data_IF_418383001259
#
_entry.id   IF_418383001259
#
_cell.length_a   1.000
_cell.length_b   1.000
_cell.length_c   1.000
_cell.angle_alpha   90.00
_cell.angle_beta   90.00
_cell.angle_gamma   90.00
#
_symmetry.space_group_name_H-M   'P 1'
#
loop_
_entity.id
_entity.type
_entity.pdbx_description
1 polymer ?
#
# COMPACT_ATOMS: atom_id res chain seq x y z
N UNK A 1 81.23 -27.12 55.92
CA UNK A 1 79.50 -26.19 55.23
C UNK A 1 78.71 -27.48 55.69
N UNK A 2 77.84 -27.59 56.75
CA UNK A 2 76.81 -28.49 56.48
C UNK A 2 75.83 -28.41 55.72
N UNK A 3 75.44 -30.03 55.07
CA UNK A 3 74.35 -29.95 54.40
C UNK A 3 73.01 -29.05 53.94
N UNK A 4 72.63 -28.73 55.81
CA UNK A 4 71.81 -27.83 55.88
C UNK A 4 71.64 -26.62 55.37
N UNK A 5 72.74 -25.35 55.26
CA UNK A 5 73.21 -24.52 54.67
C UNK A 5 73.07 -24.34 53.56
N UNK A 6 73.59 -25.55 52.51
CA UNK A 6 73.40 -25.56 50.83
C UNK A 6 71.68 -26.10 50.81
N UNK A 7 71.35 -26.90 51.28
CA UNK A 7 69.62 -26.55 51.25
C UNK A 7 68.97 -25.37 51.49
N UNK A 8 69.40 -24.49 52.80
CA UNK A 8 68.48 -23.24 52.68
C UNK A 8 69.05 -22.28 51.80
N UNK A 9 70.37 -22.17 51.18
CA UNK A 9 70.95 -21.34 50.55
C UNK A 9 69.89 -21.98 48.60
N UNK A 10 69.94 -23.10 48.39
CA UNK A 10 69.37 -23.70 47.34
C UNK A 10 67.74 -23.28 47.44
N UNK A 11 67.14 -23.37 48.68
CA UNK A 11 65.85 -23.27 48.03
C UNK A 11 65.70 -21.75 48.12
N UNK A 12 66.32 -20.52 49.01
CA UNK A 12 66.23 -19.09 48.78
C UNK A 12 66.25 -18.89 47.30
N UNK A 13 67.36 -19.90 46.47
CA UNK A 13 67.70 -19.09 45.44
C UNK A 13 66.61 -19.30 44.08
N UNK A 14 65.98 -20.83 44.72
CA UNK A 14 64.58 -21.20 43.81
C UNK A 14 63.48 -20.28 43.94
N UNK A 15 63.08 -20.08 45.69
CA UNK A 15 62.17 -18.79 45.64
C UNK A 15 62.33 -17.51 45.37
N UNK A 16 63.58 -17.24 44.25
CA UNK A 16 64.04 -15.80 44.22
C UNK A 16 63.60 -16.04 42.47
N UNK A 17 64.11 -17.07 42.14
CA UNK A 17 64.26 -17.39 40.83
C UNK A 17 62.66 -17.47 40.46
N UNK A 18 61.62 -18.27 41.23
CA UNK A 18 60.81 -18.33 41.04
C UNK A 18 59.77 -17.32 41.25
N UNK A 19 59.55 -16.34 42.30
CA UNK A 19 59.85 -15.08 42.59
C UNK A 19 60.10 -13.81 40.96
N UNK A 20 61.07 -13.90 40.58
CA UNK A 20 61.96 -13.40 39.50
C UNK A 20 61.29 -13.90 38.53
N UNK A 21 60.73 -15.62 37.98
CA UNK A 21 59.91 -16.27 37.16
C UNK A 21 58.83 -15.12 36.66
N UNK A 22 57.93 -15.19 37.69
CA UNK A 22 56.42 -14.72 37.54
C UNK A 22 56.37 -12.99 36.96
N UNK A 23 57.25 -12.13 37.61
CA UNK A 23 57.71 -10.84 37.23
C UNK A 23 58.12 -10.69 35.58
N UNK A 24 58.70 -11.68 34.88
CA UNK A 24 59.61 -11.50 33.61
C UNK A 24 58.44 -12.49 32.32
N UNK A 25 57.07 -12.62 32.96
CA UNK A 25 56.61 -13.19 31.44
C UNK A 25 55.65 -11.90 31.44
N UNK A 26 55.83 -11.47 30.12
CA UNK A 26 54.96 -10.53 28.72
C UNK A 26 53.80 -10.81 29.09
N UNK A 27 52.61 -10.07 29.29
CA UNK A 27 51.83 -10.50 29.39
C UNK A 27 50.40 -11.00 30.27
N UNK A 28 51.16 -10.96 31.50
CA UNK A 28 49.42 -11.35 32.80
C UNK A 28 49.23 -10.28 33.72
N UNK A 29 49.80 -9.10 33.32
CA UNK A 29 48.52 -7.72 33.40
C UNK A 29 47.70 -7.60 32.29
N UNK A 30 47.26 -8.50 31.51
CA UNK A 30 45.97 -7.57 31.26
C UNK A 30 45.31 -6.85 31.62
N UNK A 31 45.65 -5.73 31.42
CA UNK A 31 44.34 -4.66 31.75
C UNK A 31 42.71 -4.67 31.54
N UNK A 32 42.00 -5.05 32.39
CA UNK A 32 40.82 -5.49 32.24
C UNK A 32 39.73 -4.13 30.95
N UNK A 33 40.95 -2.83 31.63
CA UNK A 33 39.97 -1.63 30.98
C UNK A 33 40.33 -1.30 29.36
N UNK A 34 41.85 -1.99 29.03
CA UNK A 34 42.34 -2.08 27.56
C UNK A 34 40.84 -2.84 26.31
N UNK A 35 39.97 -4.06 27.12
CA UNK A 35 39.43 -5.02 26.52
C UNK A 35 38.45 -3.94 26.41
N UNK A 36 37.99 -2.98 27.59
CA UNK A 36 36.43 -2.25 27.35
C UNK A 36 36.62 -1.81 26.19
N UNK A 37 37.80 -1.21 25.96
CA UNK A 37 38.26 0.47 24.89
C UNK A 37 37.98 -0.64 23.26
N UNK A 38 37.87 -1.86 23.30
CA UNK A 38 37.81 -2.40 22.05
C UNK A 38 36.21 -3.51 21.58
N UNK A 39 35.35 -3.13 22.52
CA UNK A 39 33.97 -2.99 21.97
C UNK A 39 33.00 -2.22 21.50
N UNK A 40 32.68 -2.21 20.42
CA UNK A 40 31.80 -1.11 19.57
C UNK A 40 31.42 -0.63 20.63
N UNK A 41 30.21 0.38 20.89
CA UNK A 41 29.40 0.96 21.84
C UNK A 41 28.04 0.72 21.09
N UNK A 42 26.93 0.90 22.00
CA UNK A 42 25.49 0.42 21.79
C UNK A 42 25.09 2.06 20.96
N UNK A 43 24.37 0.90 19.71
CA UNK A 43 23.54 1.61 18.83
C UNK A 43 22.28 1.43 18.72
N UNK A 44 20.97 2.25 18.58
CA UNK A 44 20.07 2.30 19.09
C UNK A 44 18.65 3.07 17.86
N UNK A 45 18.13 2.80 17.70
CA UNK A 45 16.82 4.09 16.80
C UNK A 45 16.29 4.53 18.47
N UNK A 46 16.57 6.11 18.21
CA UNK A 46 16.37 6.84 19.18
C UNK A 46 14.56 7.14 18.92
N UNK A 47 14.75 7.66 17.98
CA UNK A 47 13.22 8.06 17.51
C UNK A 47 12.99 7.62 16.16
N UNK A 48 11.70 7.26 16.54
CA UNK A 48 10.73 6.58 15.06
C UNK A 48 11.13 7.53 14.08
N UNK A 49 10.78 6.72 12.70
CA UNK A 49 11.25 7.99 11.94
C UNK A 49 10.01 8.67 12.05
N UNK A 50 10.05 10.05 11.94
CA UNK A 50 9.10 10.87 11.16
C UNK A 50 9.04 11.08 9.85
N UNK A 51 7.70 10.96 9.29
CA UNK A 51 7.56 11.13 7.66
C UNK A 51 6.83 12.24 7.45
N UNK A 52 7.25 13.13 6.56
CA UNK A 52 6.72 14.26 5.87
C UNK A 52 6.87 13.99 4.17
N UNK A 53 5.54 14.62 3.87
CA UNK A 53 5.29 14.50 2.15
C UNK A 53 6.29 15.23 1.31
N UNK A 54 6.96 15.12 0.42
CA UNK A 54 7.69 15.87 -0.14
C UNK A 54 7.16 15.75 -1.80
N UNK A 55 8.00 15.77 -3.01
CA UNK A 55 7.25 16.08 -4.33
C UNK A 55 6.07 14.91 -4.35
N UNK A 56 4.91 15.67 -4.68
CA UNK A 56 3.75 14.48 -5.37
C UNK A 56 3.23 14.58 -6.60
N UNK A 57 3.62 13.39 -7.70
CA UNK A 57 3.03 13.69 -8.99
C UNK A 57 1.97 13.00 -8.82
N UNK A 58 1.48 12.11 -10.03
CA UNK A 58 0.29 11.50 -10.44
C UNK A 58 0.06 9.99 -10.27
N UNK A 59 1.84 9.83 -10.05
CA UNK A 59 2.04 8.09 -9.68
C UNK A 59 2.19 7.69 -8.09
N UNK A 60 3.40 8.87 -8.16
CA UNK A 60 4.55 8.63 -7.00
C UNK A 60 4.49 9.86 -6.13
N UNK A 61 4.41 9.36 -4.73
CA UNK A 61 5.13 10.46 -3.87
C UNK A 61 6.53 10.75 -3.13
N UNK A 62 6.66 11.25 -3.10
CA UNK A 62 8.28 11.41 -2.52
C UNK A 62 7.94 11.63 -0.76
N UNK A 63 8.37 10.77 -0.40
CA UNK A 63 8.85 10.51 1.56
C UNK A 63 9.99 11.11 2.12
N UNK A 64 9.84 12.32 3.00
CA UNK A 64 11.05 12.90 3.15
C UNK A 64 11.24 11.50 4.72
N UNK A 65 12.38 10.93 5.40
CA UNK A 65 11.89 10.19 6.76
C UNK A 65 13.17 10.58 7.37
N UNK A 66 12.72 11.59 8.60
CA UNK A 66 13.73 11.65 9.49
C UNK A 66 14.07 10.75 10.70
N UNK A 67 14.87 9.85 10.63
CA UNK A 67 15.37 9.31 11.93
C UNK A 67 16.55 9.81 12.99
N UNK A 68 16.30 9.36 14.21
CA UNK A 68 17.78 9.75 15.23
C UNK A 68 18.10 8.25 15.40
N UNK A 69 19.53 8.12 15.07
CA UNK A 69 20.36 7.26 16.03
C UNK A 69 20.79 7.67 17.30
N UNK A 70 20.70 6.30 18.13
CA UNK A 70 21.06 7.36 19.53
C UNK A 70 22.87 6.24 19.32
N UNK A 71 23.64 6.71 20.22
CA UNK A 71 25.00 6.08 20.23
C UNK A 71 25.21 6.88 21.69
N UNK A 72 25.73 5.48 22.35
CA UNK A 72 26.72 5.19 23.79
C UNK A 72 27.89 4.42 24.01
N UNK A 73 28.49 4.56 24.54
CA UNK A 73 30.10 4.32 24.81
C UNK A 73 31.23 4.33 23.75
N UNK A 74 32.08 3.39 23.50
CA UNK A 74 32.97 3.49 22.61
C UNK A 74 32.80 3.88 21.21
N UNK A 75 34.03 4.52 20.30
CA UNK A 75 33.20 4.61 19.31
C UNK A 75 32.98 3.13 18.13
N UNK A 76 32.28 3.95 16.95
CA UNK A 76 31.56 2.64 16.79
C UNK A 76 31.42 3.20 15.26
N UNK A 77 32.23 2.01 14.51
CA UNK A 77 32.00 2.15 12.84
C UNK A 77 30.79 1.49 12.03
N UNK A 78 31.15 1.66 11.26
CA UNK A 78 30.54 0.33 10.08
C UNK A 78 29.02 0.69 10.58
N UNK A 79 28.41 1.25 11.01
CA UNK A 79 27.01 1.70 11.04
C UNK A 79 26.41 2.28 9.89
N UNK A 80 25.14 1.72 9.72
CA UNK A 80 23.86 1.69 8.45
C UNK A 80 22.94 1.53 8.68
N UNK A 81 22.05 2.11 7.81
CA UNK A 81 20.49 2.54 8.20
C UNK A 81 19.44 2.57 7.29
N UNK A 82 18.93 1.34 6.80
CA UNK A 82 18.15 0.79 6.28
C UNK A 82 16.11 0.88 6.15
N UNK A 83 16.34 1.95 5.00
CA UNK A 83 14.49 2.01 5.10
C UNK A 83 13.70 1.13 4.03
N UNK A 84 12.76 0.41 4.36
CA UNK A 84 12.33 -0.62 2.82
C UNK A 84 10.60 0.21 3.33
N UNK A 85 9.71 0.66 2.13
CA UNK A 85 8.11 0.40 1.91
C UNK A 85 8.02 -0.64 1.42
N UNK A 86 7.00 -1.58 2.17
CA UNK A 86 5.93 -2.40 1.79
C UNK A 86 4.73 -1.96 1.62
N UNK A 87 4.27 -2.65 0.43
CA UNK A 87 2.51 -2.58 0.61
C UNK A 87 1.90 -2.74 1.29
N UNK A 88 1.23 -2.16 2.07
CA UNK A 88 0.29 -2.61 3.61
C UNK A 88 -0.86 -3.38 3.29
N UNK A 89 -1.10 -3.42 1.69
CA UNK A 89 -2.24 -4.62 1.61
C UNK A 89 -1.24 -6.08 1.05
N UNK A 90 -0.63 -5.67 -0.09
CA UNK A 90 0.02 -7.15 -0.48
C UNK A 90 1.14 -7.50 -0.07
N UNK A 91 1.72 -6.46 1.19
CA UNK A 91 3.21 -6.77 1.42
C UNK A 91 4.34 -7.39 0.56
N UNK A 92 4.26 -6.60 -0.67
CA UNK A 92 5.08 -6.50 -1.58
C UNK A 92 6.56 -5.14 -1.07
N UNK A 93 7.82 -5.66 -1.24
CA UNK A 93 8.43 -4.46 -1.29
C UNK A 93 8.46 -3.20 -2.32
N UNK A 94 8.15 -2.17 -2.00
CA UNK A 94 7.89 -1.01 -3.13
C UNK A 94 9.58 -0.54 -3.03
N UNK A 95 10.17 -0.34 -2.59
CA UNK A 95 11.16 0.55 -2.62
C UNK A 95 12.18 0.16 -1.59
N UNK A 96 13.40 0.65 -1.41
CA UNK A 96 14.46 0.30 -0.50
C UNK A 96 15.98 1.56 -0.20
N UNK A 97 16.16 2.00 0.41
CA UNK A 97 17.16 2.60 0.76
C UNK A 97 17.97 2.39 2.00
N UNK A 98 19.42 3.19 1.91
CA UNK A 98 20.49 2.70 2.53
C UNK A 98 21.50 3.80 3.25
N UNK A 99 21.55 4.55 4.22
CA UNK A 99 22.13 5.62 4.58
C UNK A 99 23.61 5.00 5.08
N UNK A 100 24.72 5.34 5.14
CA UNK A 100 26.13 4.81 5.69
C UNK A 100 26.40 6.26 6.96
N UNK A 101 26.29 5.54 7.92
CA UNK A 101 27.20 6.95 8.82
C UNK A 101 28.39 6.69 9.38
N UNK A 102 29.35 7.79 8.76
CA UNK A 102 30.50 8.12 9.53
C UNK A 102 30.64 7.57 10.98
N UNK A 103 31.68 7.66 11.53
CA UNK A 103 32.29 6.74 12.90
C UNK A 103 31.29 7.86 14.16
N UNK A 104 30.76 7.09 15.06
CA UNK A 104 29.66 7.22 15.96
C UNK A 104 30.66 6.99 17.37
N UNK A 105 30.58 9.06 17.92
CA UNK A 105 31.93 8.73 18.68
C UNK A 105 31.13 9.75 20.06
N UNK A 106 30.92 8.87 20.79
CA UNK A 106 30.44 10.22 22.50
C UNK A 106 29.13 9.70 22.72
N UNK A 107 28.27 9.99 23.47
CA UNK A 107 26.97 9.83 23.66
C UNK A 107 26.25 11.00 23.32
N UNK A 108 25.85 10.81 22.42
CA UNK A 108 24.93 11.61 21.53
C UNK A 108 23.75 11.06 20.83
N UNK A 109 22.36 11.43 20.13
CA UNK A 109 21.67 11.19 19.06
C UNK A 109 22.23 11.95 17.50
N UNK A 110 22.34 11.00 16.55
CA UNK A 110 22.61 11.99 15.21
C UNK A 110 21.42 11.84 14.24
N UNK A 111 20.98 12.97 13.49
CA UNK A 111 19.94 12.67 12.73
C UNK A 111 20.60 11.97 11.19
N UNK A 112 19.41 11.20 11.13
CA UNK A 112 19.35 10.82 9.33
C UNK A 112 18.69 10.71 8.88
N UNK A 113 18.44 11.55 7.91
CA UNK A 113 17.71 12.11 6.81
C UNK A 113 17.66 11.41 5.11
N UNK A 114 16.58 10.75 5.13
CA UNK A 114 16.58 10.22 3.81
C UNK A 114 15.13 10.68 2.84
N UNK A 115 15.53 10.37 1.47
CA UNK A 115 14.07 10.25 0.68
C UNK A 115 13.82 8.98 0.07
N UNK A 116 12.54 8.14 -0.32
CA UNK A 116 12.25 7.55 -0.44
C UNK A 116 11.03 7.48 -1.89
N UNK A 117 10.88 6.89 -2.85
CA UNK A 117 9.77 7.11 -3.40
C UNK A 117 9.18 5.73 -3.65
N UNK A 118 7.69 6.64 -3.85
CA UNK A 118 7.09 4.98 -3.36
C UNK A 118 5.50 5.58 -4.45
N UNK A 119 5.05 4.86 -4.99
CA UNK A 119 3.24 4.78 -5.75
C UNK A 119 2.23 5.34 -4.98
N UNK A 120 1.78 6.31 -5.46
CA UNK A 120 0.94 7.49 -4.70
C UNK A 120 -0.52 6.47 -4.44
N UNK A 121 -0.48 5.69 -4.21
CA UNK A 121 -1.74 4.57 -3.67
C UNK A 121 -1.79 3.95 -2.35
N UNK A 122 -2.94 4.20 -1.80
CA UNK A 122 -2.95 3.21 -0.28
C UNK A 122 -2.32 3.46 0.60
N UNK A 123 -1.29 2.61 1.30
CA UNK A 123 -0.56 2.86 2.32
C UNK A 123 0.55 1.84 2.64
N UNK A 124 1.46 2.10 3.15
CA UNK A 124 2.77 1.49 3.56
C UNK A 124 3.25 1.22 4.77
N UNK A 125 3.85 0.05 5.42
CA UNK A 125 4.48 0.09 5.92
C UNK A 125 6.16 0.19 6.07
N UNK A 126 6.69 1.43 6.68
CA UNK A 126 7.98 1.53 6.86
C UNK A 126 8.65 1.26 7.50
N UNK A 127 9.70 0.00 7.25
CA UNK A 127 10.75 -0.72 8.60
C UNK A 127 12.02 -0.14 7.87
N UNK A 128 12.37 0.15 9.24
CA UNK A 128 13.86 1.22 9.79
C UNK A 128 14.51 -0.36 10.19
N UNK A 129 15.99 -0.20 9.30
CA UNK A 129 16.47 -1.38 10.17
C UNK A 129 18.11 -1.05 10.50
N UNK A 130 18.35 -0.94 11.44
CA UNK A 130 19.73 -0.45 12.10
C UNK A 130 21.12 -1.31 11.60
N UNK A 131 21.89 -1.51 10.91
CA UNK A 131 23.01 -2.48 10.90
C UNK A 131 24.28 -1.97 11.90
N UNK A 132 25.08 -2.95 12.37
CA UNK A 132 26.51 -2.59 12.68
C UNK A 132 27.23 -4.03 11.88
N UNK A 133 28.33 -3.83 11.16
CA UNK A 133 29.27 -4.91 10.81
C UNK A 133 27.99 -5.86 9.84
N UNK A 134 27.15 -5.25 9.27
CA UNK A 134 26.10 -6.42 8.12
C UNK A 134 25.33 -6.82 9.38
N UNK A 135 25.49 -6.88 10.48
CA UNK A 135 24.44 -7.48 11.88
C UNK A 135 23.34 -6.11 12.19
N UNK A 136 22.13 -7.03 11.87
CA UNK A 136 20.55 -6.05 12.40
C UNK A 136 21.29 -5.96 14.10
N UNK A 137 21.17 -4.41 14.34
CA UNK A 137 21.16 -3.86 15.83
C UNK A 137 19.83 -3.80 16.61
N UNK A 138 19.19 -2.68 15.65
CA UNK A 138 17.61 -2.59 16.00
C UNK A 138 17.00 -2.51 14.34
N UNK A 139 15.66 -2.73 14.88
CA UNK A 139 14.51 -2.09 13.95
C UNK A 139 12.89 -1.96 14.50
N UNK A 140 12.56 -0.82 13.44
CA UNK A 140 11.42 0.01 13.99
C UNK A 140 10.61 -0.46 12.87
N UNK A 141 9.74 -0.06 12.92
CA UNK A 141 8.13 -0.06 12.09
C UNK A 141 6.82 0.80 12.03
N UNK A 142 6.97 1.59 10.91
CA UNK A 142 6.00 2.71 11.14
C UNK A 142 4.66 2.76 9.80
N UNK A 143 3.51 2.29 10.12
CA UNK A 143 2.77 2.69 8.94
C UNK A 143 2.14 4.17 8.83
N UNK A 144 1.81 3.85 7.42
CA UNK A 144 1.26 5.44 6.61
C UNK A 144 0.23 5.04 5.45
N UNK A 145 -1.06 5.21 5.47
CA UNK A 145 -1.97 5.48 4.92
C UNK A 145 -2.27 6.57 4.21
N UNK A 146 -3.44 6.33 3.12
CA UNK A 146 -4.26 7.59 2.52
C UNK A 146 -2.87 8.07 1.62
N UNK A 147 -1.92 7.56 0.73
CA UNK A 147 -1.05 8.52 0.03
C UNK A 147 -1.94 8.93 -1.49
N UNK A 148 -2.91 8.37 -1.81
CA UNK A 148 -3.81 8.63 -2.88
C UNK A 148 -4.39 10.33 -2.72
N UNK A 149 -4.52 10.44 -1.16
CA UNK A 149 -5.18 12.00 -0.79
C UNK A 149 -4.32 12.97 -0.76
N UNK A 150 -2.89 12.68 -1.22
CA UNK A 150 -1.38 14.00 -0.72
C UNK A 150 -1.67 14.37 -2.49
N UNK A 151 -0.84 15.72 -2.60
CA UNK A 151 -1.11 16.34 -3.72
C UNK A 151 -2.25 17.50 -3.98
N UNK A 152 -3.06 16.87 -3.51
CA UNK A 152 -4.37 18.03 -4.18
C UNK A 152 -5.67 17.72 -3.30
N UNK A 153 -5.98 18.78 -2.57
CA UNK A 153 -7.48 18.94 -1.88
C UNK A 153 -8.23 19.61 -2.57
N UNK A 154 -7.89 19.65 -3.72
CA UNK A 154 -9.20 20.16 -4.45
C UNK A 154 -9.79 18.53 -4.74
N UNK A 155 -11.61 19.10 -4.77
CA UNK A 155 -12.40 17.61 -5.50
C UNK A 155 -13.53 19.04 -5.92
N UNK A 156 -14.28 17.93 -6.42
CA UNK A 156 -15.36 18.69 -6.93
C UNK A 156 -16.31 18.94 -5.61
N UNK A 157 -17.10 19.91 -5.85
CA UNK A 157 -18.22 19.98 -4.17
C UNK A 157 -19.23 19.52 -3.95
N UNK A 158 -19.27 19.06 -2.27
CA UNK A 158 -19.63 18.19 -2.14
C UNK A 158 -20.88 18.22 -1.19
N UNK A 159 -21.57 19.51 -1.72
CA UNK A 159 -22.35 20.43 -1.00
C UNK A 159 -23.97 19.96 -1.48
N UNK A 160 -24.88 20.21 -0.44
CA UNK A 160 -26.64 19.70 -0.83
C UNK A 160 -26.84 21.28 -1.81
N UNK A 161 -26.24 22.28 -1.44
CA UNK A 161 -26.63 23.73 -2.25
C UNK A 161 -26.38 24.12 -3.35
N UNK A 162 -24.95 23.30 -3.53
CA UNK A 162 -24.08 23.67 -4.95
C UNK A 162 -24.00 22.29 -5.45
N UNK A 163 -24.77 21.59 -6.87
CA UNK A 163 -24.12 20.58 -7.11
C UNK A 163 -22.73 20.53 -7.64
N UNK A 164 -21.88 19.61 -8.11
CA UNK A 164 -20.89 19.69 -8.42
C UNK A 164 -20.77 19.81 -9.52
N UNK A 165 -21.90 19.54 -10.34
CA UNK A 165 -21.80 19.46 -12.03
C UNK A 165 -22.85 20.78 -12.16
N UNK A 166 -23.61 21.60 -12.63
CA UNK A 166 -24.21 22.15 -13.26
C UNK A 166 -24.62 22.53 -14.62
N UNK A 167 -25.47 21.89 -15.22
CA UNK A 167 -25.72 21.69 -16.58
C UNK A 167 -26.79 22.83 -17.05
N UNK A 168 -26.80 23.72 -18.12
CA UNK A 168 -27.93 24.19 -18.86
C UNK A 168 -27.64 24.73 -20.16
N UNK A 169 -28.84 25.27 -20.83
CA UNK A 169 -29.12 25.11 -22.53
C UNK A 169 -28.66 26.21 -22.57
N UNK A 170 -27.44 26.27 -23.64
CA UNK A 170 -26.74 28.10 -23.52
C UNK A 170 -27.59 28.44 -24.79
N UNK A 171 -27.77 27.54 -25.93
CA UNK A 171 -28.61 27.78 -27.24
C UNK A 171 -29.39 26.58 -27.90
N UNK A 172 -30.02 26.97 -28.34
CA UNK A 172 -30.91 25.91 -29.69
C UNK A 172 -31.01 25.81 -30.99
N UNK A 173 -30.30 25.17 -31.40
CA UNK A 173 -30.27 25.66 -33.62
C UNK A 173 -30.90 24.10 -34.05
N UNK A 174 -32.69 25.05 -33.88
CA UNK A 174 -33.54 24.11 -34.48
C UNK A 174 -33.40 23.37 -35.72
N UNK A 175 -32.53 24.17 -36.78
CA UNK A 175 -32.49 24.27 -37.90
C UNK A 175 -31.08 23.23 -38.10
N UNK A 176 -30.41 23.10 -37.40
CA UNK A 176 -29.44 22.00 -37.15
C UNK A 176 -29.91 20.55 -36.26
N UNK A 177 -31.15 20.74 -35.46
CA UNK A 177 -31.26 19.38 -34.76
C UNK A 177 -30.28 19.39 -33.85
N UNK A 178 -29.45 20.48 -33.13
CA UNK A 178 -28.18 20.76 -32.12
C UNK A 178 -28.56 21.85 -30.86
N UNK A 179 -28.13 20.80 -29.62
CA UNK A 179 -28.68 22.06 -28.27
C UNK A 179 -26.84 22.29 -28.00
N UNK A 180 -26.44 23.42 -27.59
CA UNK A 180 -25.67 23.89 -26.82
C UNK A 180 -25.46 23.98 -25.25
N UNK A 181 -24.75 23.32 -24.98
CA UNK A 181 -25.25 22.76 -23.03
C UNK A 181 -23.81 23.76 -22.14
N UNK A 182 -23.96 24.53 -21.59
CA UNK A 182 -22.98 25.26 -20.71
C UNK A 182 -23.02 24.47 -19.47
N UNK A 183 -21.74 23.70 -19.30
CA UNK A 183 -21.53 22.96 -18.13
C UNK A 183 -20.74 23.79 -17.56
N UNK A 184 -21.16 23.82 -16.17
CA UNK A 184 -19.87 24.61 -14.76
C UNK A 184 -19.50 23.37 -13.87
N UNK A 185 -18.53 23.15 -13.82
CA UNK A 185 -17.79 22.34 -12.66
C UNK A 185 -17.57 23.34 -11.45
N UNK A 186 -17.99 22.87 -10.15
CA UNK A 186 -17.89 23.25 -8.70
C UNK A 186 -16.38 22.96 -8.14
N UNK A 187 -15.85 23.06 -8.04
CA UNK A 187 -14.36 22.49 -7.24
C UNK A 187 -14.03 23.59 -5.80
N UNK A 188 -13.99 22.50 -5.53
CA UNK A 188 -13.30 23.70 -3.62
C UNK A 188 -12.26 22.79 -3.63
N UNK A 189 -10.96 24.02 -2.93
CA UNK A 189 -10.26 23.76 -2.36
C UNK A 189 -10.26 23.44 -1.14
N UNK A 190 -9.84 22.22 -0.55
CA UNK A 190 -10.03 22.18 0.96
C UNK A 190 -8.46 22.27 1.80
N UNK A 191 -7.65 22.48 0.68
CA UNK A 191 -5.75 22.48 1.34
C UNK A 191 -5.59 23.37 1.77
N UNK A 192 -4.68 23.34 2.33
CA UNK A 192 -3.95 24.78 3.00
C UNK A 192 -3.01 25.58 2.16
N UNK A 193 -3.03 25.08 0.80
CA UNK A 193 -1.79 26.33 -0.07
C UNK A 193 -2.97 26.23 -1.09
N UNK A 194 -2.69 27.15 -2.10
CA UNK A 194 -3.34 27.47 -3.47
C UNK A 194 -3.35 26.89 -3.81
N UNK A 195 -4.24 26.08 -4.95
CA UNK A 195 -4.22 24.64 -6.19
C UNK A 195 -3.40 25.34 -7.31
N UNK A 196 -2.67 26.35 -7.46
CA UNK A 196 -2.51 26.57 -8.79
C UNK A 196 -3.76 26.39 -10.01
N UNK A 197 -3.03 26.28 -11.35
CA UNK A 197 -4.05 25.73 -12.45
C UNK A 197 -4.58 24.31 -12.52
N UNK A 198 -5.73 24.32 -13.19
CA UNK A 198 -6.42 22.97 -12.75
C UNK A 198 -6.72 22.57 -14.49
N UNK A 199 -6.67 21.23 -14.87
CA UNK A 199 -7.21 21.69 -16.37
C UNK A 199 -8.36 20.67 -16.17
N UNK A 200 -9.89 21.14 -16.71
CA UNK A 200 -11.25 20.23 -16.39
C UNK A 200 -11.59 19.69 -17.84
N UNK A 201 -11.66 18.63 -17.71
CA UNK A 201 -12.39 17.64 -18.74
C UNK A 201 -14.20 17.03 -18.85
N UNK A 202 -14.41 17.83 -19.52
CA UNK A 202 -15.85 17.52 -19.99
C UNK A 202 -16.32 17.00 -21.05
N UNK A 203 -17.18 15.84 -20.74
CA UNK A 203 -17.96 14.44 -21.89
C UNK A 203 -18.99 14.93 -21.63
N UNK A 204 -19.25 14.51 -22.86
CA UNK A 204 -21.00 14.50 -23.02
C UNK A 204 -21.21 13.10 -23.86
N UNK A 205 -21.47 11.74 -23.17
CA UNK A 205 -22.52 10.55 -23.57
C UNK A 205 -23.75 10.27 -23.90
N UNK A 206 -23.86 10.04 -24.61
CA UNK A 206 -25.40 9.85 -25.19
C UNK A 206 -25.63 8.42 -24.66
N UNK A 207 -26.93 8.69 -23.78
CA UNK A 207 -27.15 7.35 -22.49
C UNK A 207 -27.68 6.29 -23.05
N UNK A 208 -28.31 6.48 -24.50
CA UNK A 208 -28.56 4.46 -24.91
C UNK A 208 -27.54 4.23 -25.60
N UNK A 209 -27.05 4.38 -25.94
CA UNK A 209 -25.76 3.93 -27.22
C UNK A 209 -23.99 4.07 -26.26
N UNK A 210 -24.07 4.49 -25.22
CA UNK A 210 -23.07 5.53 -24.71
C UNK A 210 -21.70 6.16 -25.61
N UNK A 211 -22.00 6.29 -26.84
CA UNK A 211 -20.99 6.79 -27.46
C UNK A 211 -20.91 8.61 -27.09
N UNK A 212 -19.60 9.02 -27.49
CA UNK A 212 -19.50 10.38 -26.32
C UNK A 212 -19.72 11.27 -27.98
N UNK A 213 -20.78 12.34 -27.48
CA UNK A 213 -21.31 12.98 -28.58
C UNK A 213 -20.78 14.38 -28.29
N UNK A 214 -19.47 14.88 -27.34
CA UNK A 214 -19.11 16.10 -27.66
C UNK A 214 -18.32 15.70 -26.37
N UNK A 215 -16.89 16.44 -26.49
CA UNK A 215 -15.51 16.61 -25.49
C UNK A 215 -15.34 17.79 -25.98
N UNK A 216 -15.00 18.86 -24.70
CA UNK A 216 -14.20 20.18 -24.18
C UNK A 216 -13.40 20.21 -23.03
N UNK A 217 -12.76 20.92 -23.26
CA UNK A 217 -11.23 20.95 -22.39
C UNK A 217 -11.57 22.22 -21.49
N UNK A 218 -11.05 22.85 -20.21
CA UNK A 218 -11.11 24.18 -19.71
C UNK A 218 -10.20 24.21 -18.40
N UNK A 219 -9.93 25.69 -18.22
CA UNK A 219 -9.27 25.67 -17.16
C UNK A 219 -9.76 26.27 -15.87
N UNK A 220 -9.47 26.01 -14.49
CA UNK A 220 -9.79 26.45 -13.34
C UNK A 220 -8.80 27.06 -13.16
N UNK A 221 -8.49 28.55 -12.86
CA UNK A 221 -7.37 29.19 -12.23
C UNK A 221 -7.19 28.56 -10.67
N UNK A 222 -5.87 29.34 -10.43
CA UNK A 222 -5.83 29.05 -8.59
C UNK A 222 -6.72 29.01 -8.20
N UNK A 223 -7.63 28.19 -7.51
CA UNK A 223 -8.31 27.85 -6.24
C UNK A 223 -7.46 28.46 -4.80
N UNK A 224 -7.79 29.12 -4.23
CA UNK A 224 -7.25 29.38 -2.62
C UNK A 224 -7.58 28.48 -1.72
N UNK A 225 -6.73 28.31 -0.70
CA UNK A 225 -7.40 27.69 0.64
C UNK A 225 -8.81 27.77 0.92
N UNK A 226 -9.82 26.87 1.19
CA UNK A 226 -11.34 26.56 2.06
C UNK A 226 -12.18 27.38 0.45
N UNK A 227 -11.59 28.33 -0.82
CA UNK A 227 -12.64 28.55 -1.84
C UNK A 227 -12.99 27.36 -2.43
N UNK A 228 -14.12 27.78 -3.35
CA UNK A 228 -14.93 27.38 -4.42
C UNK A 228 -14.83 28.17 -5.63
N UNK A 229 -14.05 27.09 -7.01
CA UNK A 229 -14.37 28.27 -8.05
C UNK A 229 -15.08 27.42 -9.07
N UNK A 230 -15.86 28.20 -10.16
CA UNK A 230 -16.23 27.17 -11.54
C UNK A 230 -15.66 27.11 -12.47
N UNK A 231 -15.55 26.05 -12.74
CA UNK A 231 -14.97 25.93 -14.41
C UNK A 231 -15.94 26.11 -15.68
N UNK A 232 -16.26 26.90 -16.42
CA UNK A 232 -17.25 26.51 -17.46
C UNK A 232 -16.93 26.46 -18.47
N UNK A 233 -17.89 25.24 -19.24
CA UNK A 233 -17.62 25.44 -20.80
C UNK A 233 -18.93 24.87 -21.43
N UNK A 234 -18.68 25.28 -23.13
CA UNK A 234 -20.08 24.81 -23.48
C UNK A 234 -19.42 23.97 -24.70
N UNK A 235 -20.85 22.92 -24.67
CA UNK A 235 -20.63 21.88 -25.72
C UNK A 235 -21.64 21.81 -26.48
N UNK A 236 -21.51 21.06 -27.29
CA UNK A 236 -22.55 21.46 -28.48
C UNK A 236 -23.00 19.71 -29.18
N UNK A 237 -24.64 19.01 -28.63
CA UNK A 237 -24.63 17.80 -28.91
C UNK A 237 -25.77 17.76 -29.89
N UNK A 238 -26.28 16.97 -30.43
CA UNK A 238 -27.45 16.68 -31.18
C UNK A 238 -28.50 16.82 -30.08
N UNK A 239 -29.96 17.24 -30.45
CA UNK A 239 -30.98 17.53 -30.07
C UNK A 239 -31.87 15.91 -29.44
N UNK A 240 -32.80 16.42 -28.73
CA UNK A 240 -33.97 15.08 -28.15
C UNK A 240 -33.49 13.84 -28.16
N UNK A 241 -31.70 13.96 -26.87
CA UNK A 241 -31.21 12.57 -26.57
C UNK A 241 -30.98 13.39 -25.13
N UNK A 242 -31.06 12.28 -24.26
CA UNK A 242 -29.97 12.02 -23.12
C UNK A 242 -28.75 11.95 -23.08
N UNK A 243 -27.78 12.70 -22.21
CA UNK A 243 -26.91 12.60 -21.93
C UNK A 243 -26.30 12.33 -20.27
N UNK A 244 -25.16 11.31 -20.22
CA UNK A 244 -24.62 11.52 -19.40
C UNK A 244 -23.63 12.79 -19.38
N UNK A 245 -23.33 13.62 -18.16
CA UNK A 245 -22.06 14.68 -18.63
C UNK A 245 -21.12 13.90 -17.68
N UNK A 246 -19.69 13.68 -17.58
CA UNK A 246 -19.01 13.18 -17.06
C UNK A 246 -18.20 14.51 -17.38
N UNK A 247 -17.22 14.86 -15.79
CA UNK A 247 -16.14 15.99 -15.65
C UNK A 247 -14.94 15.04 -15.14
N UNK A 248 -13.74 15.30 -15.18
CA UNK A 248 -12.60 15.12 -14.88
C UNK A 248 -11.94 16.06 -14.49
N UNK A 249 -10.93 16.46 -13.16
CA UNK A 249 -10.35 17.65 -12.85
C UNK A 249 -8.97 17.06 -12.92
N UNK A 250 -7.77 17.83 -13.70
CA UNK A 250 -6.21 17.29 -13.53
C UNK A 250 -5.45 18.65 -12.87
N UNK A 251 -4.64 17.71 -12.28
CA UNK A 251 -3.78 18.83 -11.60
C UNK A 251 -2.20 18.36 -12.55
N UNK A 252 -1.57 19.07 -13.02
CA UNK A 252 -0.35 19.09 -13.96
C UNK A 252 -0.31 17.27 -14.69
N UNK A 253 -1.06 16.86 -15.45
CA UNK A 253 -1.66 15.92 -16.15
C UNK A 253 -1.73 14.56 -15.11
N UNK A 254 -2.54 14.91 -13.78
CA UNK A 254 -3.03 14.03 -12.72
C UNK A 254 -4.24 14.16 -12.68
N UNK A 255 -5.28 13.26 -12.75
CA UNK A 255 -6.39 12.71 -12.41
C UNK A 255 -6.66 12.77 -10.93
N UNK A 256 -7.47 14.28 -10.61
CA UNK A 256 -7.71 14.50 -8.69
C UNK A 256 -8.73 13.86 -8.61
N UNK A 257 -9.75 14.22 -8.92
CA UNK A 257 -11.54 13.84 -9.40
C UNK A 257 -12.14 13.83 -10.50
N UNK A 258 -13.12 13.08 -10.35
CA UNK A 258 -14.42 13.30 -11.16
C UNK A 258 -16.01 13.23 -10.65
N UNK A 259 -16.75 13.82 -11.25
CA UNK A 259 -18.38 13.80 -11.15
C UNK A 259 -18.85 13.48 -12.10
N UNK A 260 -20.26 13.37 -12.24
CA UNK A 260 -21.64 13.30 -13.14
C UNK A 260 -22.63 13.67 -13.07
N UNK A 261 -23.07 13.69 -13.83
CA UNK A 261 -24.39 14.80 -14.14
C UNK A 261 -25.28 14.34 -15.11
N UNK A 262 -26.39 14.92 -15.12
CA UNK A 262 -27.14 14.59 -16.75
C UNK A 262 -27.94 15.44 -17.63
N UNK A 263 -28.21 15.40 -18.68
CA UNK A 263 -28.69 16.35 -19.69
C UNK A 263 -29.71 15.78 -20.14
N UNK A 264 -31.13 16.07 -19.27
CA UNK A 264 -32.23 15.17 -20.54
C UNK A 264 -33.01 16.22 -21.28
N UNK A 265 -32.17 15.74 -22.24
CA UNK A 265 -32.81 16.56 -23.58
C UNK A 265 -33.94 15.61 -24.52
N UNK A 266 -34.38 14.80 -24.07
CA UNK A 266 -35.13 13.88 -24.60
C UNK A 266 -36.60 14.35 -23.98
N UNK A 267 -37.88 14.79 -25.16
CA UNK A 267 -38.90 15.46 -24.18
C UNK A 267 -39.80 13.97 -23.66
N UNK A 268 -39.52 12.34 -23.69
CA UNK A 268 -40.24 11.76 -23.59
C UNK A 268 -39.60 10.64 -22.45
N UNK A 269 -37.96 10.45 -22.23
CA UNK A 269 -37.29 9.86 -21.41
C UNK A 269 -36.65 10.83 -20.13
N UNK A 270 -36.49 10.45 -19.28
CA UNK A 270 -35.15 11.52 -18.17
C UNK A 270 -34.82 10.02 -17.93
N UNK A 271 -33.46 10.22 -17.47
CA UNK A 271 -32.67 9.49 -16.55
C UNK A 271 -32.32 10.24 -15.61
N UNK A 272 -31.13 9.59 -14.97
CA UNK A 272 -30.77 10.32 -13.00
C UNK A 272 -29.03 9.88 -13.21
N UNK A 273 -28.26 10.79 -12.65
CA UNK A 273 -26.93 10.23 -12.99
C UNK A 273 -26.45 8.78 -11.77
N UNK A 274 -27.41 8.85 -11.29
CA UNK A 274 -27.43 7.39 -10.14
C UNK A 274 -27.79 6.12 -10.55
N UNK A 275 -28.39 5.98 -11.41
CA UNK A 275 -28.94 4.68 -11.74
C UNK A 275 -27.78 3.73 -12.11
N UNK A 276 -27.85 2.40 -11.35
CA UNK A 276 -27.53 1.15 -11.11
C UNK A 276 -27.92 0.52 -12.32
N UNK A 277 -27.23 -0.03 -13.12
CA UNK A 277 -27.74 -0.33 -14.81
C UNK A 277 -28.15 -2.17 -14.32
N UNK A 278 -29.51 -2.44 -14.34
CA UNK A 278 -30.20 -3.78 -14.78
C UNK A 278 -28.97 -4.09 -15.88
N UNK A 279 -28.56 -5.58 -14.85
CA UNK A 279 -28.23 -6.51 -15.69
C UNK A 279 -29.48 -7.28 -16.52
N UNK A 280 -29.71 -6.61 -18.04
CA UNK A 280 -30.47 -7.32 -18.53
C UNK A 280 -30.10 -8.75 -18.55
N UNK A 281 -30.30 -10.02 -18.00
CA UNK A 281 -29.77 -11.38 -18.47
C UNK A 281 -30.44 -11.65 -20.02
N UNK A 282 -29.37 -12.01 -20.41
CA UNK A 282 -29.64 -12.30 -22.14
C UNK A 282 -29.56 -13.94 -22.29
N UNK A 283 -31.33 -13.86 -22.22
CA UNK A 283 -32.55 -15.10 -22.50
C UNK A 283 -32.14 -15.71 -23.80
N UNK A 284 -31.23 -16.41 -24.16
CA UNK A 284 -31.21 -17.23 -25.27
C UNK A 284 -32.52 -18.36 -25.29
N UNK A 285 -33.53 -18.21 -25.51
CA UNK A 285 -34.89 -18.81 -25.93
C UNK A 285 -35.39 -18.66 -27.48
N UNK A 286 -34.60 -19.11 -27.71
CA UNK A 286 -35.11 -19.48 -29.24
C UNK A 286 -34.47 -19.85 -30.86
N UNK A 287 -34.04 -21.07 -30.45
CA UNK A 287 -32.92 -21.67 -32.37
C UNK A 287 -32.84 -22.78 -31.47
N UNK A 288 -33.94 -23.85 -31.64
CA UNK A 288 -33.82 -25.24 -31.78
C UNK A 288 -34.94 -25.62 -32.79
N UNK A 289 -34.59 -26.13 -33.89
CA UNK A 289 -35.23 -26.41 -35.05
C UNK A 289 -36.01 -27.24 -34.83
N UNK A 290 -37.27 -27.39 -35.05
CA UNK A 290 -38.61 -28.78 -35.21
C UNK A 290 -37.32 -29.65 -36.23
N UNK A 291 -37.17 -30.81 -35.59
CA UNK A 291 -37.85 -32.27 -36.71
C UNK A 291 -38.60 -33.31 -36.19
N UNK A 292 -39.26 -33.28 -36.84
CA UNK A 292 -40.46 -34.41 -36.96
C UNK A 292 -40.27 -35.89 -36.81
N UNK A 293 -41.08 -36.75 -35.94
CA UNK A 293 -41.95 -37.58 -36.39
C UNK A 293 -41.04 -38.73 -35.76
N UNK A 294 -41.58 -40.19 -34.89
CA UNK A 294 -42.40 -41.14 -35.26
C UNK A 294 -42.77 -42.09 -34.17
N UNK A 295 -43.94 -42.61 -34.10
CA UNK A 295 -44.91 -42.94 -33.47
C UNK A 295 -44.13 -44.39 -32.61
N UNK A 296 -44.43 -44.70 -31.93
CA UNK A 296 -45.09 -46.24 -30.76
C UNK A 296 -45.52 -46.00 -29.73
N UNK A 297 -46.64 -46.51 -29.29
CA UNK A 297 -47.44 -46.93 -27.99
C UNK A 297 -46.92 -48.33 -27.77
N UNK A 298 -46.63 -48.65 -26.34
CA UNK A 298 -47.25 -50.07 -25.69
C UNK A 298 -46.54 -50.22 -24.91
N UNK A 299 -47.33 -50.72 -23.63
CA UNK A 299 -47.30 -51.33 -22.84
C UNK A 299 -46.41 -51.29 -21.64
N UNK A 300 -46.62 -51.44 -19.97
CA UNK A 300 -45.79 -51.43 -19.15
C UNK A 300 -45.19 -53.33 -19.19
N UNK A 301 -44.19 -53.66 -18.56
CA UNK A 301 -43.69 -55.11 -17.91
C UNK A 301 -42.86 -53.90 -16.34
N UNK A 302 -43.22 -55.31 -15.46
CA UNK A 302 -42.44 -54.75 -14.41
C UNK A 302 -41.10 -55.33 -14.27
N UNK A 303 -40.72 -54.85 -13.05
CA UNK A 303 -38.99 -55.22 -13.23
C UNK A 303 -38.42 -56.50 -13.20
N UNK A 304 -37.21 -56.11 -13.87
CA UNK A 304 -36.13 -56.94 -12.97
C UNK A 304 -34.54 -55.90 -12.90
N UNK A 305 -33.67 -56.00 -11.99
CA UNK A 305 -32.27 -55.37 -11.50
C UNK A 305 -31.24 -55.22 -12.64
N UNK A 306 -30.21 -54.40 -13.14
CA UNK A 306 -28.97 -54.87 -12.20
C UNK A 306 -28.56 -53.06 -12.89
N UNK A 307 -27.39 -53.49 -11.86
CA UNK A 307 -26.67 -52.49 -11.20
C UNK A 307 -26.19 -50.86 -12.28
N UNK A 308 -25.69 -49.67 -12.10
CA UNK A 308 -24.49 -49.38 -11.91
C UNK A 308 -24.03 -48.65 -10.69
N UNK A 309 -22.49 -48.91 -10.34
CA UNK A 309 -22.23 -48.49 -9.27
C UNK A 309 -21.67 -47.44 -8.85
N UNK A 310 -22.22 -46.76 -7.67
CA UNK A 310 -21.01 -45.74 -7.14
C UNK A 310 -20.39 -46.21 -5.77
N UNK A 311 -19.08 -46.08 -5.75
CA UNK A 311 -18.16 -46.04 -4.99
C UNK A 311 -18.02 -45.24 -3.53
N UNK A 312 -19.43 -45.52 -2.94
CA UNK A 312 -19.63 -45.08 -1.62
C UNK A 312 -18.49 -45.74 -0.50
N UNK A 313 -17.76 -44.55 -0.14
CA UNK A 313 -16.58 -44.81 1.53
C UNK A 313 -17.84 -45.36 2.15
N UNK A 314 -17.85 -46.19 2.61
CA UNK A 314 -18.76 -46.91 3.71
C UNK A 314 -18.49 -46.43 5.04
N UNK A 315 -19.02 -46.33 6.30
CA UNK A 315 -19.16 -46.44 7.35
C UNK A 315 -18.09 -46.98 8.30
N UNK A 316 -17.58 -47.86 7.34
CA UNK A 316 -16.31 -48.94 8.12
C UNK A 316 -15.19 -48.18 8.19
N UNK A 317 -14.46 -47.01 7.69
CA UNK A 317 -13.55 -46.47 7.73
C UNK A 317 -14.00 -45.80 9.22
N UNK A 318 -14.73 -44.93 9.41
CA UNK A 318 -14.99 -44.21 10.86
C UNK A 318 -14.72 -45.56 11.71
N UNK A 319 -15.21 -46.49 11.70
CA UNK A 319 -14.68 -47.57 13.04
C UNK A 319 -13.20 -47.57 13.40
N UNK A 320 -12.54 -47.82 11.90
CA UNK A 320 -10.83 -47.62 11.89
C UNK A 320 -10.00 -46.79 12.72
N UNK A 321 -10.71 -45.65 12.04
CA UNK A 321 -10.30 -44.34 12.45
C UNK A 321 -10.39 -44.47 14.25
N UNK A 322 -11.39 -44.79 15.17
CA UNK A 322 -11.48 -44.29 16.48
C UNK A 322 -10.62 -45.38 16.91
N UNK A 323 -10.42 -46.73 16.68
CA UNK A 323 -10.00 -48.01 17.18
C UNK A 323 -8.29 -47.24 17.44
N UNK A 324 -7.89 -46.97 16.23
CA UNK A 324 -6.21 -46.05 16.01
C UNK A 324 -6.07 -45.29 17.08
N UNK A 325 -7.15 -44.40 17.45
CA UNK A 325 -7.17 -43.14 18.30
C UNK A 325 -7.12 -43.67 18.92
N UNK A 326 -7.82 -44.97 19.89
CA UNK A 326 -7.96 -45.56 21.18
C UNK A 326 -6.58 -45.99 21.79
N UNK A 327 -5.88 -46.40 20.77
CA UNK A 327 -4.79 -47.11 21.09
C UNK A 327 -2.90 -46.57 20.95
N UNK A 328 -3.35 -45.09 20.21
CA UNK A 328 -2.55 -44.13 20.90
C UNK A 328 -2.49 -43.23 21.86
N UNK A 329 -3.91 -43.31 22.59
CA UNK A 329 -4.22 -42.63 24.19
C UNK A 329 -3.98 -44.02 24.92
N UNK A 330 -3.85 -44.86 24.92
CA UNK A 330 -3.60 -45.90 25.93
C UNK A 330 -2.07 -46.12 25.72
N UNK A 331 -1.36 -45.76 24.70
CA UNK A 331 -0.08 -45.74 24.68
C UNK A 331 0.80 -44.22 25.64
N UNK A 332 0.37 -43.72 25.51
CA UNK A 332 0.96 -42.08 26.03
C UNK A 332 0.88 -42.41 28.07
N UNK A 333 0.22 -43.20 28.73
CA UNK A 333 -0.30 -43.51 29.44
C UNK A 333 0.75 -44.09 30.48
N UNK A 334 1.29 -45.26 29.98
CA UNK A 334 2.49 -46.02 30.06
C UNK A 334 3.69 -46.00 29.63
N UNK A 335 4.33 -44.67 29.77
CA UNK A 335 5.24 -44.14 29.15
C UNK A 335 6.10 -42.97 30.65
#
# INVERSE_FOLDING_TARGET
MSRERRLAAGAAAVVLVALLGVAAIPGVLANPAAEDLTRPGHVHIAESPAIDPGEVDGATATLTLHTRIGHAGNPTDNVSVRYRAYDAESGLLATERTVELDELTGERSVPVNTTIEVPREGGYVIETVVFRDGQVVDRDRTQISGLEALGTEVRFTDSDAVPPLAVSVASVDADANRTTLSVAASLTNRGTEPSGDLRVEVILRQAESNLVAAREETTASGIGPGRTADATTELTVPSDYNYYVDAAVYRDGVLVDTARSVANLDPTETISANETRRDVEFEVGDFAGDDDGAQARTEAPAATETSTATPGFGPVVALVALLAAALLAVRRTRS
#
